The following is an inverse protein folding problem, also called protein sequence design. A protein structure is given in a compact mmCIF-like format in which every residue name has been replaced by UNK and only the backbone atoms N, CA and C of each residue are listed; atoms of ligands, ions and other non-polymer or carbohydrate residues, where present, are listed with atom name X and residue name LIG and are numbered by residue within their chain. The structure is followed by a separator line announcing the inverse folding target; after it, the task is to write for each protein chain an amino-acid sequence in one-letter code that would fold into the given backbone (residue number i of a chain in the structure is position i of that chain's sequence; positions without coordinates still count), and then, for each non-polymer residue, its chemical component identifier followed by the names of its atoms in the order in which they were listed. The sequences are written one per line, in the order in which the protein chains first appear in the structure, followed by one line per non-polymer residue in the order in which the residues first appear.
data_IF_845323864725
#
_entry.id   IF_845323864725
#
_cell.length_a   1.000
_cell.length_b   1.000
_cell.length_c   1.000
_cell.angle_alpha   90.00
_cell.angle_beta   90.00
_cell.angle_gamma   90.00
#
_symmetry.space_group_name_H-M   'P 1'
#
loop_
_entity.id
_entity.type
_entity.pdbx_description
1 polymer ?
#
# COMPACT_ATOMS: atom_id res chain seq x y z
N UNK A 1 -10.85 20.76 7.37
CA UNK A 1 -11.51 19.93 7.01
C UNK A 1 -10.64 18.63 7.50
N UNK A 2 -11.01 17.49 7.77
CA UNK A 2 -10.42 16.18 8.30
C UNK A 2 -9.99 15.52 7.06
N UNK A 3 -8.56 15.66 7.40
CA UNK A 3 -7.69 14.76 6.73
C UNK A 3 -8.52 13.42 6.24
N UNK A 4 -9.24 12.88 5.37
CA UNK A 4 -9.92 11.69 4.96
C UNK A 4 -8.94 11.14 4.28
N UNK A 5 -8.46 10.02 6.12
CA UNK A 5 -7.60 8.90 5.70
C UNK A 5 -8.37 8.00 5.26
N UNK A 6 -7.58 7.83 4.14
CA UNK A 6 -7.73 6.39 3.42
C UNK A 6 -9.27 6.59 2.39
N UNK A 7 -8.72 6.14 1.14
CA UNK A 7 -10.09 5.69 0.38
C UNK A 7 -11.31 4.62 1.00
N UNK A 8 -11.54 5.14 2.02
CA UNK A 8 -12.52 4.71 2.72
C UNK A 8 -14.07 4.13 1.88
N UNK A 9 -14.30 4.22 1.05
CA UNK A 9 -15.41 4.12 -0.35
C UNK A 9 -15.04 2.49 -0.32
N UNK A 10 -13.81 2.58 -0.63
CA UNK A 10 -13.43 1.31 -1.45
C UNK A 10 -12.36 0.29 -0.58
N UNK A 11 -11.36 1.07 0.51
CA UNK A 11 -10.64 0.11 1.07
C UNK A 11 -11.57 -0.21 2.42
N UNK A 12 -11.23 -0.88 2.93
CA UNK A 12 -12.18 -1.07 4.34
C UNK A 12 -10.80 -0.97 5.55
N UNK A 13 -10.18 -0.12 6.37
CA UNK A 13 -9.64 -0.16 7.39
C UNK A 13 -9.48 -1.33 8.06
N UNK A 14 -8.22 -2.08 8.52
CA UNK A 14 -7.87 -2.76 9.45
C UNK A 14 -7.58 -2.47 10.53
N UNK A 15 -8.68 -3.00 11.36
CA UNK A 15 -8.43 -2.83 12.75
C UNK A 15 -6.89 -3.45 12.84
N UNK A 16 -6.02 -2.55 14.90
CA UNK A 16 -5.25 -3.19 15.34
C UNK A 16 -5.15 -4.59 15.96
N UNK A 17 -6.50 -4.49 16.64
CA UNK A 17 -7.36 -5.88 16.98
C UNK A 17 -7.17 -6.91 16.53
N UNK A 18 -7.00 -6.67 14.87
CA UNK A 18 -7.43 -8.06 13.60
C UNK A 18 -6.39 -8.75 13.45
N UNK A 19 -5.16 -8.54 14.58
CA UNK A 19 -3.64 -9.50 14.02
C UNK A 19 -3.47 -9.78 15.69
N UNK A 20 -2.78 -10.91 15.34
CA UNK A 20 -2.48 -11.25 16.65
C UNK A 20 -0.89 -11.11 17.25
N UNK A 21 -0.06 -10.63 16.10
CA UNK A 21 1.29 -10.17 16.59
C UNK A 21 1.30 -8.74 15.80
N UNK A 22 2.10 -8.22 16.17
CA UNK A 22 2.90 -6.48 15.56
C UNK A 22 3.94 -7.03 14.58
N UNK A 23 4.95 -7.68 14.69
CA UNK A 23 6.25 -7.89 13.79
C UNK A 23 6.42 -9.35 14.48
N UNK A 24 6.90 -9.94 12.74
CA UNK A 24 7.88 -11.07 12.48
C UNK A 24 8.07 -11.17 11.34
N UNK A 25 9.15 -12.25 11.06
CA UNK A 25 9.98 -11.65 10.06
C UNK A 25 9.53 -11.89 8.66
N UNK A 26 8.79 -12.84 8.31
CA UNK A 26 7.63 -12.72 7.12
C UNK A 26 7.45 -11.52 7.18
N UNK A 27 6.64 -11.06 7.65
CA UNK A 27 6.34 -9.37 7.44
C UNK A 27 6.98 -8.67 7.31
N UNK A 28 8.16 -8.38 8.20
CA UNK A 28 9.64 -7.48 7.65
C UNK A 28 9.82 -7.77 5.80
N UNK A 29 10.08 -9.26 5.56
CA UNK A 29 10.42 -9.68 4.42
C UNK A 29 9.34 -9.12 3.24
N UNK A 30 7.73 -9.36 3.46
CA UNK A 30 7.28 -8.83 2.97
C UNK A 30 7.18 -7.00 2.69
N UNK A 31 7.01 -6.19 3.37
CA UNK A 31 7.27 -4.73 3.93
C UNK A 31 8.64 -4.95 2.98
N UNK A 32 9.59 -5.05 3.14
CA UNK A 32 10.89 -4.97 1.82
C UNK A 32 10.22 -5.46 0.50
N UNK A 33 10.02 -6.62 0.10
CA UNK A 33 9.68 -6.44 -0.82
C UNK A 33 8.94 -5.57 -2.09
N UNK A 34 7.71 -5.00 -1.00
CA UNK A 34 5.98 -4.41 -0.94
C UNK A 34 7.29 -2.96 -1.38
N UNK A 35 8.67 -2.48 -1.03
CA UNK A 35 8.47 -1.59 -0.67
C UNK A 35 10.14 -1.43 -2.01
N UNK A 36 10.40 -2.50 -2.61
CA UNK A 36 11.48 -2.87 -3.47
C UNK A 36 10.54 -2.12 -4.84
N UNK A 37 11.35 -0.91 -5.50
CA UNK A 37 10.86 -0.31 -7.09
C UNK A 37 9.89 0.45 -6.51
N UNK A 38 9.77 1.04 -5.36
CA UNK A 38 8.73 2.04 -4.80
C UNK A 38 9.69 3.92 -4.49
N UNK A 39 10.83 3.70 -5.18
CA UNK A 39 11.52 4.03 -4.89
C UNK A 39 13.22 4.32 -5.61
N UNK A 40 13.66 5.26 -5.58
CA UNK A 40 13.47 6.46 -5.54
C UNK A 40 12.66 7.10 -6.64
N UNK A 41 11.67 7.83 -6.64
CA UNK A 41 11.39 8.74 -7.10
C UNK A 41 12.53 9.76 -8.02
N UNK A 42 12.67 9.25 -9.35
CA UNK A 42 14.35 9.55 -9.69
C UNK A 42 13.97 11.02 -10.55
N UNK A 43 14.07 11.88 -9.92
CA UNK A 43 13.67 13.43 -10.19
C UNK A 43 15.12 13.67 -10.28
N UNK A 44 15.50 13.23 -11.54
CA UNK A 44 17.17 13.98 -12.22
C UNK A 44 17.47 15.12 -11.56
N UNK A 45 18.57 15.56 -10.77
CA UNK A 45 18.91 16.73 -10.37
C UNK A 45 19.27 17.67 -11.01
N UNK A 46 19.11 17.16 -12.48
CA UNK A 46 19.22 18.52 -13.93
C UNK A 46 17.78 18.84 -13.86
N UNK A 47 16.57 18.16 -13.95
CA UNK A 47 15.21 18.43 -14.29
C UNK A 47 14.39 18.42 -13.44
N UNK A 48 14.79 19.58 -12.25
CA UNK A 48 13.62 19.83 -11.60
C UNK A 48 12.16 19.50 -11.39
N UNK A 49 11.85 19.83 -12.82
CA UNK A 49 10.58 19.57 -13.36
C UNK A 49 9.95 19.11 -14.16
N UNK A 50 10.99 18.15 -14.11
CA UNK A 50 10.51 16.35 -14.71
C UNK A 50 10.25 15.31 -13.88
N UNK A 51 9.41 14.88 -14.89
CA UNK A 51 8.45 13.86 -13.89
C UNK A 51 8.53 12.54 -13.22
N UNK A 52 8.21 12.25 -12.08
CA UNK A 52 8.67 11.55 -10.84
C UNK A 52 8.96 10.26 -11.59
N UNK A 53 9.95 9.06 -11.97
CA UNK A 53 9.88 8.30 -12.22
C UNK A 53 10.06 6.75 -11.07
N UNK A 54 9.17 5.91 -10.99
CA UNK A 54 8.80 4.82 -10.25
C UNK A 54 9.38 3.35 -10.72
N UNK A 55 9.90 3.03 -10.30
CA UNK A 55 10.88 1.75 -11.26
C UNK A 55 9.89 0.48 -11.78
N UNK A 56 8.81 0.26 -10.36
CA UNK A 56 7.89 -0.23 -9.90
C UNK A 56 6.24 -0.29 -10.20
N UNK A 57 5.89 0.55 -10.80
CA UNK A 57 4.43 1.87 -10.25
C UNK A 57 3.96 0.53 -9.89
N UNK A 58 3.81 -0.50 -10.31
CA UNK A 58 2.60 -1.48 -9.94
C UNK A 58 3.30 -2.88 -9.92
N UNK A 59 3.00 -3.49 -8.11
CA UNK A 59 3.25 -5.53 -7.63
C UNK A 59 2.20 -5.90 -7.18
N UNK A 60 1.92 -6.81 -7.79
CA UNK A 60 1.18 -7.85 -7.17
C UNK A 60 1.62 -9.53 -6.41
N UNK A 61 1.64 -9.69 -5.58
CA UNK A 61 2.17 -10.68 -4.91
C UNK A 61 1.14 -11.50 -3.96
N UNK A 62 1.50 -12.75 -4.12
CA UNK A 62 0.36 -14.04 -3.75
C UNK A 62 0.92 -13.90 -2.30
N UNK A 63 0.22 -14.05 -0.80
CA UNK A 63 0.20 -14.52 0.58
C UNK A 63 -0.43 -15.29 0.82
N UNK A 64 0.49 -16.61 1.47
CA UNK A 64 -0.54 -17.53 2.02
C UNK A 64 -0.87 -17.30 3.14
N UNK A 65 -0.92 -16.04 3.95
CA UNK A 65 -1.47 -15.83 5.46
C UNK A 65 -1.83 -14.59 5.09
N UNK A 66 -3.55 -14.51 5.64
CA UNK A 66 -4.26 -12.57 5.62
C UNK A 66 -3.78 -12.28 6.72
N UNK A 67 -3.30 -13.11 7.55
CA UNK A 67 -2.67 -12.23 9.20
C UNK A 67 -1.40 -11.28 8.81
N UNK A 68 -0.74 -11.79 7.94
CA UNK A 68 0.91 -11.37 7.75
C UNK A 68 0.81 -10.11 6.79
N UNK A 69 -0.59 -10.19 5.74
CA UNK A 69 -0.52 -9.40 5.10
C UNK A 69 -1.38 -8.08 5.34
N UNK A 70 -2.18 -8.45 6.44
CA UNK A 70 -3.07 -7.33 7.61
C UNK A 70 -1.59 -6.86 8.36
N UNK A 71 -1.05 -7.29 8.79
CA UNK A 71 0.08 -6.96 9.96
C UNK A 71 1.13 -6.06 9.45
N UNK A 72 1.73 -6.37 7.80
CA UNK A 72 2.07 -4.95 6.69
C UNK A 72 1.33 -4.32 6.18
N UNK A 73 0.31 -4.26 6.02
CA UNK A 73 -0.91 -3.41 6.03
C UNK A 73 -0.25 -1.83 7.34
N UNK A 74 -1.01 -2.62 8.56
CA UNK A 74 -0.85 -1.95 10.01
C UNK A 74 0.61 -0.95 9.90
N UNK A 75 1.92 -1.96 9.77
CA UNK A 75 3.18 -1.27 10.10
C UNK A 75 3.29 -0.43 8.72
N UNK A 76 2.60 -0.42 7.38
CA UNK A 76 2.48 0.50 6.50
C UNK A 76 2.51 1.97 6.60
N UNK A 77 0.96 1.51 6.84
CA UNK A 77 -0.10 3.17 7.43
C UNK A 77 0.08 3.55 8.21
N UNK A 78 1.11 3.30 9.45
CA UNK A 78 1.65 3.60 10.62
C UNK A 78 0.24 3.60 11.74
N UNK A 79 -0.79 2.72 11.52
CA UNK A 79 -1.85 2.56 12.54
C UNK A 79 -1.20 2.17 13.76
N UNK A 80 -0.12 1.49 14.16
CA UNK A 80 0.78 0.87 15.19
C UNK A 80 1.05 2.32 15.92
N UNK A 81 1.51 2.98 14.93
CA UNK A 81 2.34 4.00 15.35
C UNK A 81 1.35 5.41 15.75
N UNK A 82 0.06 5.13 15.50
CA UNK A 82 -0.90 6.04 15.73
C UNK A 82 -1.63 5.84 16.98
N UNK A 83 -1.78 4.21 17.09
CA UNK A 83 -2.47 3.88 18.32
C UNK A 83 -1.28 4.11 19.95
N UNK A 84 -0.16 3.74 19.59
CA UNK A 84 0.56 4.09 20.31
C UNK A 84 1.11 5.50 20.71
N UNK A 85 0.81 6.14 19.77
CA UNK A 85 1.35 7.70 20.15
C UNK A 85 0.21 8.58 21.49
N UNK A 86 0.96 9.22 21.84
CA UNK A 86 0.42 10.45 22.58
C UNK A 86 -0.40 11.32 21.71
N UNK A 87 -1.13 12.40 22.07
CA UNK A 87 -1.92 13.14 21.56
C UNK A 87 -1.14 14.29 20.81
N UNK A 88 0.18 14.80 21.33
CA UNK A 88 1.51 15.41 20.61
C UNK A 88 1.74 14.58 19.36
N UNK A 89 2.21 12.97 19.90
CA UNK A 89 2.93 12.43 19.02
C UNK A 89 1.83 11.99 17.32
N UNK A 90 0.81 11.93 18.02
CA UNK A 90 -0.10 11.96 16.64
C UNK A 90 -0.37 13.04 15.63
N UNK A 91 -0.18 14.59 16.36
CA UNK A 91 0.22 15.35 15.70
C UNK A 91 0.93 15.64 14.78
N UNK A 92 2.26 14.89 15.39
CA UNK A 92 3.26 15.22 14.62
C UNK A 92 3.42 13.64 13.65
N UNK A 93 3.01 12.91 13.84
CA UNK A 93 2.75 11.67 12.61
C UNK A 93 1.80 12.30 11.26
N UNK A 94 0.44 12.84 11.95
CA UNK A 94 -0.63 13.37 10.51
C UNK A 94 0.45 14.57 10.13
N UNK A 95 1.42 15.27 10.41
CA UNK A 95 2.09 16.42 9.73
C UNK A 95 2.59 15.74 9.22
N UNK A 96 3.85 15.26 9.50
CA UNK A 96 4.65 13.87 8.49
C UNK A 96 4.04 13.17 7.46
N UNK A 97 2.76 12.51 7.71
CA UNK A 97 1.91 11.89 6.18
C UNK A 97 1.54 13.48 5.29
N UNK A 98 0.73 14.66 5.88
CA UNK A 98 0.52 15.82 5.14
C UNK A 98 2.21 15.97 4.35
N UNK A 99 2.91 16.32 5.07
CA UNK A 99 4.13 16.64 4.69
C UNK A 99 4.67 16.02 3.13
N UNK A 100 4.27 14.45 3.35
CA UNK A 100 4.55 13.63 2.22
C UNK A 100 3.71 13.52 1.54
N UNK A 101 2.52 13.95 1.19
CA UNK A 101 1.14 14.00 0.25
C UNK A 101 2.18 15.37 -0.36
N UNK A 102 2.12 16.38 0.28
CA UNK A 102 2.96 17.74 -0.60
C UNK A 102 4.39 17.45 -1.24
N UNK A 103 5.11 17.09 -0.17
CA UNK A 103 6.55 16.40 -0.91
C UNK A 103 6.60 15.55 -1.80
N UNK A 104 5.69 14.81 -2.65
CA UNK A 104 5.52 13.82 -3.39
C UNK A 104 6.44 13.62 -4.14
N UNK A 105 7.19 14.68 -4.63
CA UNK A 105 8.31 14.12 -5.41
C UNK A 105 9.36 13.74 -4.83
N UNK A 106 9.32 13.61 -3.45
CA UNK A 106 10.79 13.61 -3.23
C UNK A 106 10.95 11.51 -2.90
N UNK A 107 12.26 11.37 -3.08
CA UNK A 107 12.10 9.69 -2.11
C UNK A 107 11.66 9.58 -1.32
N UNK A 108 10.71 8.03 -1.10
CA UNK A 108 10.16 7.55 -0.76
C UNK A 108 11.03 6.70 1.28
N UNK A 109 10.86 7.43 2.42
CA UNK A 109 11.05 6.97 2.97
C UNK A 109 10.85 6.01 4.07
N UNK A 110 11.58 5.43 4.85
CA UNK A 110 11.11 4.30 5.46
C UNK A 110 9.80 4.88 6.39
N UNK A 111 10.11 5.68 6.84
CA UNK A 111 8.76 6.56 7.72
C UNK A 111 7.91 7.43 7.58
N UNK A 112 7.48 6.83 6.03
CA UNK A 112 6.46 7.60 5.21
C UNK A 112 5.04 6.72 5.01
N UNK A 113 3.98 7.34 5.50
CA UNK A 113 3.21 6.50 5.59
C UNK A 113 1.98 5.84 4.29
N UNK A 114 1.82 4.62 4.16
CA UNK A 114 1.28 4.21 3.03
C UNK A 114 -0.58 4.59 3.11
N UNK A 115 -0.70 4.39 2.08
CA UNK A 115 -2.30 3.91 2.19
C UNK A 115 -2.83 2.46 2.11
N UNK A 116 -3.51 1.56 3.61
CA UNK A 116 -3.00 0.01 3.56
C UNK A 116 -4.65 -0.17 3.88
N UNK A 117 -4.97 -1.06 3.19
CA UNK A 117 -5.97 -1.47 3.55
C UNK A 117 -6.94 -2.57 2.53
N UNK A 118 -7.84 -3.46 2.81
CA UNK A 118 -8.39 -4.42 2.68
C UNK A 118 -9.61 -4.05 1.44
N UNK A 119 -9.37 -4.60 -0.02
CA UNK A 119 -10.02 -4.59 -0.64
C UNK A 119 -11.89 -5.22 -0.42
N UNK A 120 -12.89 -4.83 -0.53
CA UNK A 120 -14.21 -5.17 0.01
C UNK A 120 -14.53 -6.50 -1.02
N UNK A 121 -14.72 -6.03 -2.21
CA UNK A 121 -14.82 -6.65 -3.87
C UNK A 121 -13.98 -5.93 -4.58
N UNK A 122 -13.91 -6.55 -5.75
CA UNK A 122 -13.36 -6.54 -7.22
C UNK A 122 -13.75 -5.48 -7.75
N UNK A 123 -14.56 -4.77 -7.54
CA UNK A 123 -14.97 -3.53 -8.20
C UNK A 123 -14.95 -2.11 -7.31
N UNK A 124 -14.74 -2.40 -6.64
CA UNK A 124 -13.10 -1.24 -5.73
C UNK A 124 -12.50 -1.18 -6.14
N UNK A 125 -11.47 -2.10 -7.05
CA UNK A 125 -10.37 -1.59 -8.11
C UNK A 125 -11.04 -0.67 -8.86
N UNK A 126 -11.89 -0.94 -9.64
CA UNK A 126 -11.68 -0.58 -10.52
C UNK A 126 -12.18 1.02 -11.20
N UNK A 127 -12.30 1.67 -10.22
CA UNK A 127 -12.34 3.24 -9.74
C UNK A 127 -10.85 3.58 -8.57
N UNK A 128 -10.33 3.13 -8.17
CA UNK A 128 -9.61 3.07 -7.67
C UNK A 128 -8.30 4.25 -7.98
N UNK A 129 -8.18 5.05 -7.30
CA UNK A 129 -7.25 6.06 -7.56
C UNK A 129 -6.23 6.40 -6.39
N UNK A 130 -4.79 5.81 -6.47
CA UNK A 130 -3.64 6.10 -5.39
C UNK A 130 -3.38 7.80 -4.67
N UNK A 131 -3.88 7.91 -3.96
CA UNK A 131 -3.11 9.49 -3.08
C UNK A 131 -2.03 9.63 -2.76
N UNK A 132 -1.47 8.23 -2.18
CA UNK A 132 -0.12 7.86 -1.78
C UNK A 132 -0.10 6.82 -2.46
N UNK A 133 1.07 6.25 -2.14
CA UNK A 133 2.01 4.80 -2.72
C UNK A 133 0.98 3.80 -1.86
N UNK A 134 0.16 2.76 -2.10
CA UNK A 134 -0.54 1.69 -1.70
C UNK A 134 -0.84 0.80 -1.39
N UNK A 135 -0.79 -0.16 -0.25
CA UNK A 135 -0.78 -1.97 -0.22
C UNK A 135 -2.51 -2.22 0.06
N UNK A 136 -3.23 -2.58 -1.21
CA UNK A 136 -4.35 -3.34 -1.37
C UNK A 136 -4.31 -4.48 -0.98
N UNK A 137 -4.96 -5.43 -0.07
CA UNK A 137 -5.21 -6.66 0.32
C UNK A 137 -6.54 -7.07 -0.29
N UNK A 138 -6.28 -8.01 -0.52
CA UNK A 138 -7.77 -9.11 -0.94
C UNK A 138 -7.23 -10.20 -0.71
N UNK A 139 -8.81 -10.76 -0.19
CA UNK A 139 -8.64 -12.05 0.87
C UNK A 139 -9.44 -13.08 0.17
N UNK A 140 -9.52 -14.47 -0.62
CA UNK A 140 -10.00 -15.31 -0.97
C UNK A 140 -11.44 -15.09 -1.47
N UNK A 141 -12.51 -14.37 -0.12
CA UNK A 141 -14.08 -13.91 -0.51
C UNK A 141 -13.95 -12.86 -1.61
N UNK A 142 -12.98 -11.99 -1.45
CA UNK A 142 -12.86 -10.92 -2.50
C UNK A 142 -12.32 -11.34 -4.01
N UNK A 143 -12.20 -12.64 -4.02
CA UNK A 143 -11.24 -12.90 -5.24
C UNK A 143 -11.96 -13.82 -6.00
N UNK A 144 -13.01 -12.74 -6.90
CA UNK A 144 -14.25 -13.27 -7.63
C UNK A 144 -13.41 -13.33 -9.14
N UNK A 145 -14.47 -14.12 -10.20
CA UNK A 145 -13.77 -14.17 -11.53
C UNK A 145 -13.33 -13.08 -12.52
N UNK A 146 -13.72 -11.90 -11.91
CA UNK A 146 -13.24 -10.63 -12.45
C UNK A 146 -11.89 -10.12 -11.88
N UNK A 147 -11.42 -10.87 -11.00
CA UNK A 147 -10.22 -10.51 -10.66
C UNK A 147 -8.87 -10.31 -11.02
N UNK A 148 -9.17 -11.13 -12.51
CA UNK A 148 -7.50 -11.22 -13.33
C UNK A 148 -7.69 -9.73 -13.85
N UNK A 149 -8.82 -9.33 -14.70
CA UNK A 149 -8.76 -8.45 -15.35
C UNK A 149 -9.02 -6.58 -14.69
N UNK A 150 -9.27 -7.09 -13.40
CA UNK A 150 -9.26 -5.37 -12.28
C UNK A 150 -8.01 -5.65 -11.86
N UNK A 151 -7.19 -6.66 -11.81
CA UNK A 151 -5.42 -6.47 -11.25
C UNK A 151 -5.09 -5.29 -12.91
N UNK A 152 -5.51 -6.33 -13.85
CA UNK A 152 -4.40 -5.60 -15.44
C UNK A 152 -4.78 -4.71 -15.46
N UNK A 153 -6.47 -4.24 -15.39
CA UNK A 153 -6.73 -2.76 -15.61
C UNK A 153 -6.07 -1.83 -14.40
N UNK A 154 -5.89 -2.32 -13.21
CA UNK A 154 -5.14 -1.36 -12.27
C UNK A 154 -4.13 -1.07 -12.55
N UNK A 155 -3.00 -2.34 -13.28
CA UNK A 155 -1.64 -2.04 -13.56
C UNK A 155 -1.08 -1.31 -14.75
N UNK A 156 -2.60 -1.29 -15.50
CA UNK A 156 -2.51 -0.45 -17.33
C UNK A 156 -2.60 1.57 -16.12
N UNK A 157 -3.09 0.82 -15.15
CA UNK A 157 -3.40 2.28 -14.32
C UNK A 157 -2.54 3.12 -13.98
N UNK A 158 -1.52 1.86 -13.23
CA UNK A 158 -0.81 2.50 -11.84
C UNK A 158 0.43 3.00 -13.02
N UNK A 159 0.94 2.82 -13.89
CA UNK A 159 1.89 3.90 -15.10
C UNK A 159 1.51 4.78 -15.39
N UNK A 160 -0.03 6.03 -15.14
CA UNK A 160 -0.16 7.00 -14.80
C UNK A 160 -0.16 7.75 -13.73
N UNK A 161 0.05 6.99 -12.83
CA UNK A 161 0.22 7.65 -11.31
C UNK A 161 1.69 7.73 -10.52
N UNK A 162 1.42 8.93 -10.11
CA UNK A 162 2.93 9.50 -9.46
C UNK A 162 3.17 8.35 -8.36
N UNK A 163 2.66 7.45 -8.13
CA UNK A 163 2.53 6.67 -6.86
C UNK A 163 2.62 5.25 -6.91
N UNK A 164 3.41 4.57 -6.18
CA UNK A 164 3.19 2.68 -6.21
C UNK A 164 1.99 2.80 -6.09
N UNK A 165 1.63 1.52 -5.97
CA UNK A 165 0.16 0.24 -5.72
C UNK A 165 0.91 -1.42 -5.85
N UNK A 166 1.09 -1.71 -4.57
CA UNK A 166 1.06 -3.13 -4.57
C UNK A 166 -0.22 -3.90 -3.93
N UNK A 167 -0.43 -5.00 -4.54
CA UNK A 167 -1.32 -5.50 -4.05
C UNK A 167 -0.82 -7.06 -3.64
N UNK A 168 -1.52 -7.49 -2.57
CA UNK A 168 -1.60 -9.14 -1.80
C UNK A 168 -2.63 -9.47 -2.44
N UNK A 169 -2.29 -10.82 -2.94
CA UNK A 169 -3.63 -11.85 -3.12
C UNK A 169 -3.10 -12.67 -1.97
N UNK A 170 -4.43 -13.21 -1.07
CA UNK A 170 -4.06 -14.00 0.16
C UNK A 170 -5.10 -14.99 -0.33
N UNK A 171 -4.19 -16.62 -0.42
CA UNK A 171 -5.11 -17.73 -0.69
C UNK A 171 -5.15 -17.91 -2.30
N UNK A 172 -4.71 -17.14 -3.30
CA UNK A 172 -5.12 -17.37 -4.75
C UNK A 172 -4.62 -18.23 -5.31
N UNK A 173 -4.71 -18.78 -6.26
CA UNK A 173 -4.21 -19.98 -6.54
C UNK A 173 -2.92 -19.47 -7.49
N UNK A 174 -1.71 -19.78 -7.60
CA UNK A 174 -0.30 -19.74 -8.17
C UNK A 174 -0.54 -19.58 -9.75
N UNK A 175 0.02 -18.55 -10.19
CA UNK A 175 0.24 -17.82 -11.27
C UNK A 175 -1.25 -16.40 -11.85
N UNK A 176 -1.68 -15.66 -10.60
CA UNK A 176 -1.97 -14.83 -10.84
C UNK A 176 -1.16 -13.61 -9.96
N UNK A 177 0.03 -14.19 -9.23
CA UNK A 177 0.82 -12.92 -8.77
C UNK A 177 2.04 -13.42 -8.69
N UNK A 178 3.21 -12.75 -8.63
CA UNK A 178 4.84 -13.38 -7.81
C UNK A 178 4.42 -13.45 -6.63
N UNK A 179 4.89 -14.94 -6.96
CA UNK A 179 4.84 -16.09 -5.34
C UNK A 179 6.43 -15.48 -4.69
N UNK A 180 5.70 -14.85 -3.61
CA UNK A 180 6.91 -14.48 -2.18
C UNK A 180 7.28 -15.77 -1.17
N UNK A 181 8.33 -16.88 -1.56
CA UNK A 181 8.10 -17.57 -0.58
C UNK A 181 8.52 -17.18 0.71
N UNK A 182 7.60 -16.36 1.60
CA UNK A 182 7.91 -15.58 2.72
C UNK A 182 8.16 -16.73 3.70
#
# INVERSE_FOLDING_TARGET
MPLRRFDSIRLRPIATTGVSARRCSRTEALIAACRLGTGPANRHLAEPSGPVRIEMPFGCYQVDDAEIARRAALQLDGSWRMSEASAFGRLLIRGRALWSDIAWWRPLQAGDAWDAGEATDTDALAAFEPRRTTLIVIVDGAAGATLPRALADLERRAHRWQRAVRVLLVGAPPGTARHLPL
#
